data_IF_163623712967
#
_entry.id   IF_163623712967
#
_cell.length_a   1.000
_cell.length_b   1.000
_cell.length_c   1.000
_cell.angle_alpha   90.00
_cell.angle_beta   90.00
_cell.angle_gamma   90.00
#
_symmetry.space_group_name_H-M   'P 1'
#
loop_
_entity.id
_entity.type
_entity.pdbx_description
1 polymer ?
#
# COMPACT_ATOMS: atom_id res chain seq x y z
N UNK A 1 -34.76 30.52 13.94
CA UNK A 1 -35.10 30.97 15.18
C UNK A 1 -34.03 29.76 15.38
N UNK A 2 -33.05 29.07 14.66
CA UNK A 2 -32.44 27.77 14.66
C UNK A 2 -31.78 27.39 15.80
N UNK A 3 -32.38 27.02 16.82
CA UNK A 3 -32.07 26.66 18.01
C UNK A 3 -30.58 25.84 18.29
N UNK A 4 -29.69 26.64 18.83
CA UNK A 4 -28.21 26.22 19.57
C UNK A 4 -28.30 25.35 20.18
N UNK A 5 -28.66 24.33 19.75
CA UNK A 5 -28.48 22.67 20.55
C UNK A 5 -27.38 22.35 20.47
N UNK A 6 -26.11 22.47 20.01
CA UNK A 6 -25.24 21.72 20.24
C UNK A 6 -24.00 22.78 19.88
N UNK A 7 -23.59 23.88 21.14
CA UNK A 7 -22.49 24.69 21.53
C UNK A 7 -21.34 24.08 22.68
N UNK A 8 -21.52 22.82 22.77
CA UNK A 8 -20.80 21.57 23.49
C UNK A 8 -18.83 21.76 22.66
N UNK A 9 -18.54 22.36 21.47
CA UNK A 9 -17.71 22.59 21.22
C UNK A 9 -17.08 23.90 20.22
N UNK A 10 -17.22 25.33 20.63
CA UNK A 10 -16.82 25.97 19.37
C UNK A 10 -15.08 26.44 19.38
N UNK A 11 -14.80 25.60 18.37
CA UNK A 11 -12.89 26.02 17.93
C UNK A 11 -12.91 27.23 17.28
N UNK A 12 -12.28 28.77 18.20
CA UNK A 12 -11.91 29.53 17.99
C UNK A 12 -10.34 29.73 17.34
N UNK A 13 -9.96 30.05 16.25
CA UNK A 13 -8.69 30.38 16.24
C UNK A 13 -7.81 31.76 16.16
N UNK A 14 -7.29 32.22 17.41
CA UNK A 14 -6.60 33.54 17.10
C UNK A 14 -5.53 33.49 17.27
N UNK A 15 -5.28 34.76 16.05
CA UNK A 15 -4.06 35.13 15.60
C UNK A 15 -3.72 36.24 15.97
N UNK A 16 -1.84 35.87 17.37
CA UNK A 16 -1.34 36.81 17.88
C UNK A 16 -0.39 37.40 17.33
N UNK A 17 -0.33 38.73 17.78
CA UNK A 17 0.95 40.18 16.99
C UNK A 17 2.33 39.64 17.17
N UNK A 18 2.98 39.58 16.39
CA UNK A 18 4.53 39.07 16.72
C UNK A 18 5.27 39.82 17.58
N UNK A 19 6.11 39.16 18.79
CA UNK A 19 6.62 39.99 19.81
C UNK A 19 5.78 39.60 21.01
N UNK A 20 4.57 39.13 20.97
CA UNK A 20 3.63 38.92 21.94
C UNK A 20 3.67 37.66 22.35
N UNK A 21 4.12 36.46 21.76
CA UNK A 21 3.49 34.92 21.40
C UNK A 21 4.38 34.17 23.18
N UNK A 22 5.16 34.89 23.37
CA UNK A 22 6.04 34.07 24.35
C UNK A 22 5.10 34.50 26.11
N UNK A 23 4.51 33.22 26.52
CA UNK A 23 3.64 32.98 27.46
C UNK A 23 2.09 33.67 26.92
N UNK A 24 1.96 33.80 26.27
CA UNK A 24 0.17 34.16 25.63
C UNK A 24 -0.73 33.35 26.23
N UNK A 25 -0.15 31.90 26.19
CA UNK A 25 -1.25 31.12 26.44
C UNK A 25 -1.76 30.76 27.90
N UNK A 26 -0.38 31.10 28.70
CA UNK A 26 -0.64 31.24 30.32
C UNK A 26 -1.40 32.35 30.27
N UNK A 27 -1.07 33.23 30.41
CA UNK A 27 -1.72 34.28 30.23
C UNK A 27 -3.38 34.35 30.29
N UNK A 28 -3.34 34.18 28.95
CA UNK A 28 -4.70 33.96 28.37
C UNK A 28 -5.88 32.89 29.44
N UNK A 29 -4.97 31.64 29.25
CA UNK A 29 -5.67 30.62 30.73
C UNK A 29 -5.74 31.25 31.82
N UNK A 30 -4.73 31.90 32.70
CA UNK A 30 -4.93 32.45 33.82
C UNK A 30 -6.09 33.73 33.94
N UNK A 31 -6.04 34.32 32.87
CA UNK A 31 -7.33 35.58 32.46
C UNK A 31 -8.68 34.70 32.08
N UNK A 32 -8.98 33.36 31.42
CA UNK A 32 -9.82 32.97 30.85
C UNK A 32 -11.09 32.97 31.63
N UNK A 33 -11.13 32.45 33.08
CA UNK A 33 -12.07 32.66 34.10
C UNK A 33 -12.50 33.74 34.64
N UNK A 34 -11.87 34.67 34.87
CA UNK A 34 -11.85 36.29 34.93
C UNK A 34 -12.52 37.26 34.25
N UNK A 35 -11.96 37.11 32.52
CA UNK A 35 -12.28 38.24 32.05
C UNK A 35 -12.82 37.53 30.41
N UNK A 36 -12.88 36.24 30.28
CA UNK A 36 -13.69 35.62 29.23
C UNK A 36 -15.13 35.15 29.47
N UNK A 37 -15.58 34.61 30.27
CA UNK A 37 -16.76 33.85 30.76
C UNK A 37 -17.79 34.82 30.30
N UNK A 38 -18.92 34.04 29.45
CA UNK A 38 -19.86 35.16 29.28
C UNK A 38 -20.82 33.98 29.93
N UNK A 39 -21.30 34.12 30.44
CA UNK A 39 -22.73 33.13 31.16
C UNK A 39 -22.37 31.54 31.14
N UNK A 40 -22.65 30.89 30.29
CA UNK A 40 -22.42 29.45 29.98
C UNK A 40 -20.95 28.94 29.43
N UNK A 41 -20.91 29.88 28.87
CA UNK A 41 -19.62 30.02 28.00
C UNK A 41 -17.86 30.03 28.39
N UNK A 42 -17.07 29.16 28.81
CA UNK A 42 -15.91 29.12 29.14
C UNK A 42 -14.78 28.80 28.29
N UNK A 43 -13.96 29.28 28.06
CA UNK A 43 -12.56 28.78 27.88
C UNK A 43 -12.25 27.36 28.43
N UNK A 44 -12.36 26.48 27.63
CA UNK A 44 -11.75 25.15 28.44
C UNK A 44 -10.46 24.77 28.22
N UNK A 45 -9.62 25.34 26.72
CA UNK A 45 -8.28 24.68 26.46
C UNK A 45 -7.82 25.94 25.71
N UNK A 46 -6.50 26.11 25.29
CA UNK A 46 -6.15 26.98 24.47
C UNK A 46 -4.65 25.99 24.03
N UNK A 47 -4.74 25.71 23.09
CA UNK A 47 -4.03 24.87 22.36
C UNK A 47 -2.76 25.60 21.38
N UNK A 48 -1.21 26.01 21.41
CA UNK A 48 -0.78 26.75 20.15
C UNK A 48 -1.17 25.63 18.79
N UNK A 49 -0.99 26.28 17.88
CA UNK A 49 -1.43 25.92 16.28
C UNK A 49 -0.11 25.18 16.20
N UNK A 50 1.03 25.08 16.68
CA UNK A 50 2.13 24.81 16.17
C UNK A 50 2.20 23.27 17.04
N UNK A 51 1.57 22.78 18.42
CA UNK A 51 1.36 21.90 18.71
C UNK A 51 0.13 21.19 17.85
N UNK A 52 -0.78 21.36 17.63
CA UNK A 52 -2.02 20.75 16.82
C UNK A 52 -1.37 20.54 15.95
N UNK A 53 -0.57 20.87 14.91
CA UNK A 53 0.33 20.76 13.72
C UNK A 53 1.26 19.76 13.97
N UNK A 54 1.80 19.82 14.69
CA UNK A 54 2.82 18.67 15.17
C UNK A 54 2.20 17.04 15.52
N UNK A 55 1.55 17.51 16.26
CA UNK A 55 0.30 16.11 16.62
C UNK A 55 -0.56 15.36 15.29
N UNK A 56 -0.95 16.15 14.80
CA UNK A 56 -1.53 15.74 13.53
C UNK A 56 -0.38 15.49 12.20
N UNK A 57 0.54 15.82 12.10
CA UNK A 57 1.73 15.61 11.54
C UNK A 57 1.97 13.90 11.84
N UNK A 58 2.47 14.00 13.13
CA UNK A 58 2.98 12.74 13.80
C UNK A 58 1.97 11.73 13.58
N UNK A 59 0.48 11.88 13.55
CA UNK A 59 -0.34 11.00 13.33
C UNK A 59 -0.87 10.59 11.87
N UNK A 60 -0.12 11.58 10.75
CA UNK A 60 -0.55 11.07 10.07
C UNK A 60 1.10 10.06 9.58
N UNK A 61 2.11 10.54 10.03
CA UNK A 61 3.46 9.81 9.80
C UNK A 61 3.12 8.43 10.37
N UNK A 62 2.47 8.06 11.50
CA UNK A 62 1.86 6.87 12.42
C UNK A 62 1.44 6.35 11.21
N UNK A 63 0.05 6.40 10.53
CA UNK A 63 -1.17 6.17 9.99
C UNK A 63 -0.48 5.26 8.16
N UNK A 64 1.11 6.40 7.84
CA UNK A 64 1.49 5.95 6.55
C UNK A 64 2.58 5.14 6.92
N UNK A 65 3.06 5.10 7.86
CA UNK A 65 4.13 3.48 8.69
C UNK A 65 2.98 2.03 8.73
N UNK A 66 1.77 2.23 9.57
CA UNK A 66 0.82 1.04 8.98
C UNK A 66 0.99 1.00 8.01
N UNK A 67 -0.21 1.84 6.85
CA UNK A 67 -0.42 1.78 5.49
C UNK A 67 1.05 0.77 4.72
N UNK A 68 2.26 1.30 5.24
CA UNK A 68 3.58 0.71 4.44
C UNK A 68 3.74 -1.00 4.69
N UNK A 69 3.56 -0.97 6.38
CA UNK A 69 3.87 -2.16 6.99
C UNK A 69 2.97 -3.33 6.61
N UNK A 70 1.40 -3.13 6.29
CA UNK A 70 0.51 -3.92 5.94
C UNK A 70 0.74 -4.31 4.49
N UNK A 71 1.07 -3.17 3.59
CA UNK A 71 1.44 -3.07 2.03
C UNK A 71 2.76 -4.36 1.82
N UNK A 72 3.82 -3.67 2.48
CA UNK A 72 4.93 -4.69 2.40
C UNK A 72 4.61 -6.47 2.82
N UNK A 73 3.97 -6.38 3.68
CA UNK A 73 3.27 -7.95 4.73
C UNK A 73 2.58 -8.46 3.36
N UNK A 74 1.74 -7.86 2.77
CA UNK A 74 0.72 -8.81 1.74
C UNK A 74 2.22 -8.60 0.26
N UNK A 75 2.78 -7.41 -0.20
CA UNK A 75 3.96 -8.03 -0.92
C UNK A 75 4.51 -9.18 -0.75
N UNK A 76 5.12 -9.20 0.74
CA UNK A 76 5.71 -10.79 0.87
C UNK A 76 4.77 -11.80 0.81
N UNK A 77 4.15 -11.84 1.09
CA UNK A 77 2.72 -12.90 1.39
C UNK A 77 2.59 -13.52 -0.49
N UNK A 78 2.50 -12.37 -1.07
CA UNK A 78 2.12 -12.75 -2.91
C UNK A 78 3.28 -12.90 -3.06
N UNK A 79 4.45 -12.57 -2.91
CA UNK A 79 5.75 -13.13 -2.97
C UNK A 79 6.15 -14.62 -3.04
N UNK A 80 6.04 -15.40 -1.74
CA UNK A 80 6.15 -16.23 -1.26
C UNK A 80 4.69 -17.18 -2.22
N UNK A 81 3.76 -17.04 -2.31
CA UNK A 81 2.84 -17.42 -2.86
C UNK A 81 3.34 -17.65 -4.61
N UNK A 82 4.15 -16.77 -5.55
CA UNK A 82 4.73 -16.89 -6.53
C UNK A 82 5.79 -17.72 -6.65
N UNK A 83 6.53 -17.91 -5.99
CA UNK A 83 7.90 -18.70 -5.37
C UNK A 83 7.04 -19.91 -4.77
N UNK A 84 6.34 -20.71 -4.44
CA UNK A 84 5.44 -21.83 -4.29
C UNK A 84 5.15 -21.97 -5.16
N UNK A 85 4.67 -21.78 -5.78
CA UNK A 85 3.59 -22.06 -6.90
C UNK A 85 4.24 -22.63 -8.43
N UNK A 86 5.16 -21.57 -8.52
CA UNK A 86 5.98 -22.24 -9.69
C UNK A 86 7.30 -22.79 -8.85
N UNK A 87 7.66 -23.24 -7.92
CA UNK A 87 8.43 -24.09 -7.65
C UNK A 87 7.62 -26.16 -7.82
N UNK A 88 6.64 -25.86 -7.18
CA UNK A 88 5.76 -27.17 -7.03
C UNK A 88 5.17 -27.12 -8.69
N UNK A 89 4.86 -26.06 -9.51
CA UNK A 89 4.54 -26.65 -10.89
C UNK A 89 5.98 -27.35 -11.83
N UNK A 90 7.28 -26.47 -11.47
CA UNK A 90 8.27 -26.63 -11.80
C UNK A 90 8.64 -27.90 -11.53
N UNK A 91 8.75 -28.78 -10.34
CA UNK A 91 9.16 -30.18 -9.99
C UNK A 91 7.61 -31.10 -10.61
N UNK A 92 6.78 -30.97 -10.90
CA UNK A 92 5.80 -31.65 -11.42
C UNK A 92 5.88 -31.59 -12.74
N UNK A 93 6.70 -30.93 -13.69
CA UNK A 93 7.13 -30.71 -14.71
C UNK A 93 8.45 -31.00 -14.94
N UNK A 94 8.94 -31.50 -14.31
CA UNK A 94 10.98 -32.06 -14.57
C UNK A 94 10.93 -33.07 -15.68
N UNK A 95 10.17 -34.08 -15.48
CA UNK A 95 10.26 -35.28 -16.77
C UNK A 95 10.26 -34.39 -18.07
N UNK A 96 8.96 -33.98 -18.14
CA UNK A 96 8.49 -33.12 -19.76
C UNK A 96 10.05 -31.86 -19.76
N UNK A 97 10.75 -31.21 -18.86
CA UNK A 97 11.74 -30.70 -18.96
C UNK A 97 13.60 -31.00 -19.29
N UNK A 98 13.22 -31.92 -18.66
CA UNK A 98 14.13 -33.19 -19.14
C UNK A 98 14.89 -33.49 -20.27
N UNK A 99 13.08 -34.27 -20.54
CA UNK A 99 13.17 -35.00 -22.22
C UNK A 99 13.29 -33.57 -22.98
N UNK A 100 13.02 -31.81 -23.23
CA UNK A 100 13.08 -31.64 -24.14
C UNK A 100 14.31 -30.84 -23.88
N UNK A 101 15.20 -30.40 -23.07
CA UNK A 101 16.68 -30.45 -23.09
C UNK A 101 17.11 -31.32 -23.37
N UNK A 102 17.07 -32.90 -23.67
CA UNK A 102 17.36 -34.54 -24.03
C UNK A 102 16.95 -33.94 -25.73
N UNK A 103 15.97 -33.47 -26.26
CA UNK A 103 15.87 -33.13 -27.71
C UNK A 103 16.30 -31.48 -28.02
N UNK A 104 17.89 -31.26 -27.06
CA UNK A 104 18.32 -30.14 -28.04
C UNK A 104 17.68 -28.34 -27.26
N UNK A 105 16.53 -28.52 -26.48
CA UNK A 105 15.73 -27.65 -26.17
C UNK A 105 17.00 -26.44 -25.61
N UNK A 106 17.26 -25.12 -25.74
CA UNK A 106 18.14 -24.21 -24.77
C UNK A 106 17.54 -24.09 -23.39
N UNK A 107 18.28 -23.67 -22.69
CA UNK A 107 17.82 -23.47 -21.23
C UNK A 107 17.28 -22.25 -21.42
N UNK A 108 17.71 -21.29 -22.01
CA UNK A 108 16.70 -19.89 -22.12
C UNK A 108 15.63 -20.38 -22.75
N UNK A 109 15.00 -20.86 -23.40
CA UNK A 109 13.61 -20.81 -24.46
C UNK A 109 12.59 -21.72 -22.63
N UNK A 110 13.32 -22.13 -21.67
CA UNK A 110 12.57 -23.07 -20.67
C UNK A 110 11.90 -21.46 -19.65
N UNK A 111 13.42 -20.95 -19.33
CA UNK A 111 13.13 -19.73 -19.09
C UNK A 111 11.70 -18.55 -18.96
N UNK A 112 12.23 -18.55 -20.32
CA UNK A 112 10.91 -17.36 -21.38
C UNK A 112 9.75 -18.20 -20.88
N UNK A 113 9.53 -19.24 -21.78
CA UNK A 113 8.30 -19.82 -21.26
C UNK A 113 7.59 -19.62 -19.91
N UNK A 114 8.04 -20.07 -18.74
CA UNK A 114 8.11 -20.04 -17.35
C UNK A 114 7.47 -18.37 -16.89
N UNK A 115 8.71 -17.53 -17.56
CA UNK A 115 8.09 -15.84 -17.49
C UNK A 115 6.65 -15.80 -18.06
N UNK A 116 6.64 -15.95 -19.35
CA UNK A 116 5.41 -15.28 -20.33
C UNK A 116 4.22 -16.27 -19.54
N UNK A 117 4.36 -17.50 -19.28
CA UNK A 117 3.28 -18.09 -18.04
C UNK A 117 3.05 -17.45 -17.42
N UNK A 118 3.85 -16.89 -16.86
CA UNK A 118 3.49 -16.37 -15.27
C UNK A 118 3.00 -14.70 -15.69
N UNK A 119 3.21 -14.31 -16.49
CA UNK A 119 2.63 -13.03 -17.06
C UNK A 119 1.38 -13.39 -18.21
N UNK A 120 1.36 -13.88 -18.22
CA UNK A 120 -0.20 -14.13 -18.68
C UNK A 120 -0.81 -14.51 -17.80
N UNK A 121 -0.87 -15.52 -16.95
CA UNK A 121 -1.90 -15.78 -15.70
C UNK A 121 -1.80 -13.90 -14.82
N UNK A 122 -0.93 -13.27 -14.73
CA UNK A 122 -0.84 -12.10 -14.29
C UNK A 122 -2.00 -11.01 -14.83
N UNK A 123 -1.78 -11.30 -16.28
CA UNK A 123 -2.60 -10.34 -16.99
C UNK A 123 -4.30 -10.75 -17.05
N UNK A 124 -4.57 -12.26 -16.87
CA UNK A 124 -5.85 -12.40 -16.61
C UNK A 124 -6.51 -12.02 -15.53
N UNK A 125 -5.46 -12.25 -14.37
CA UNK A 125 -6.10 -12.17 -13.23
C UNK A 125 -6.03 -10.85 -12.52
N UNK A 126 -5.41 -9.76 -13.82
CA UNK A 126 -5.36 -8.35 -13.68
C UNK A 126 -6.13 -7.48 -13.87
N UNK A 127 -6.90 -8.42 -14.90
CA UNK A 127 -8.50 -8.05 -15.55
C UNK A 127 -9.41 -7.93 -14.73
N UNK A 128 -10.05 -8.67 -13.91
CA UNK A 128 -11.17 -8.31 -13.07
C UNK A 128 -10.67 -7.78 -11.76
N UNK A 129 -9.79 -7.72 -11.65
CA UNK A 129 -8.96 -6.88 -10.31
C UNK A 129 -8.88 -5.36 -10.49
N UNK A 130 -8.62 -5.09 -11.56
CA UNK A 130 -8.71 -3.98 -12.35
C UNK A 130 -10.33 -3.00 -12.16
N UNK A 131 -11.90 -3.96 -12.76
CA UNK A 131 -12.47 -3.96 -12.76
C UNK A 131 -13.13 -3.36 -11.38
N UNK A 132 -12.96 -4.23 -10.22
CA UNK A 132 -13.46 -4.46 -9.01
C UNK A 132 -12.93 -3.07 -8.51
N UNK A 133 -11.42 -2.67 -8.74
CA UNK A 133 -10.30 -1.65 -8.00
C UNK A 133 -11.25 -0.63 -8.48
N UNK A 134 -11.42 -0.16 -9.68
CA UNK A 134 -12.16 0.92 -10.24
C UNK A 134 -13.24 1.31 -9.59
N UNK A 135 -14.22 0.17 -9.80
CA UNK A 135 -15.72 0.07 -9.09
C UNK A 135 -15.24 0.39 -8.10
N UNK A 136 -15.09 0.30 -7.34
CA UNK A 136 -14.64 0.31 -5.49
C UNK A 136 -14.03 2.23 -5.60
N UNK A 137 -13.05 2.59 -6.18
CA UNK A 137 -12.79 3.87 -6.14
C UNK A 137 -13.66 4.64 -6.90
N UNK A 138 -14.40 4.64 -7.70
CA UNK A 138 -15.43 5.48 -8.32
C UNK A 138 -16.70 5.88 -7.23
N UNK A 139 -17.09 4.83 -6.29
CA UNK A 139 -18.28 4.54 -5.74
C UNK A 139 -18.09 5.10 -4.68
N UNK A 140 -16.83 5.79 -4.27
CA UNK A 140 -16.65 6.50 -3.07
C UNK A 140 -16.39 5.79 -1.84
N UNK A 141 -16.61 4.39 -1.82
CA UNK A 141 -16.28 3.67 -0.57
C UNK A 141 -14.94 3.63 -0.12
N UNK A 142 -14.36 4.17 -0.32
CA UNK A 142 -12.95 4.82 0.25
C UNK A 142 -12.96 6.14 0.59
N UNK A 143 -12.41 5.92 1.47
CA UNK A 143 -12.38 7.89 2.68
C UNK A 143 -11.89 9.11 1.88
N UNK A 144 -12.09 9.65 1.11
CA UNK A 144 -11.69 10.95 -0.07
C UNK A 144 -10.81 11.78 0.93
N UNK A 145 -11.11 11.73 1.75
CA UNK A 145 -10.43 12.85 2.93
C UNK A 145 -9.14 13.32 2.83
N UNK A 146 -8.46 12.82 2.06
CA UNK A 146 -7.11 12.84 1.45
C UNK A 146 -6.82 13.28 0.08
N UNK A 147 -7.88 12.69 -0.36
CA UNK A 147 -7.35 12.63 -1.98
C UNK A 147 -8.30 12.21 -3.10
N UNK A 148 -8.74 12.52 -3.82
CA UNK A 148 -10.08 13.04 -4.85
C UNK A 148 -9.68 11.65 -5.72
N UNK A 149 -10.67 11.24 -6.38
CA UNK A 149 -10.52 10.04 -7.55
C UNK A 149 -10.02 10.66 -8.79
N UNK A 150 -9.05 10.91 -8.99
CA UNK A 150 -8.72 10.91 -10.55
C UNK A 150 -8.36 9.49 -11.69
N UNK A 151 -9.12 9.85 -12.70
CA UNK A 151 -8.96 8.45 -13.33
C UNK A 151 -7.68 8.35 -14.12
N UNK A 152 -6.15 9.49 -14.31
CA UNK A 152 -4.86 9.36 -14.67
C UNK A 152 -4.46 9.04 -13.71
N UNK A 153 -4.50 9.23 -12.45
CA UNK A 153 -4.20 8.78 -11.07
C UNK A 153 -4.25 7.36 -10.71
N UNK A 154 -5.48 7.19 -11.16
CA UNK A 154 -5.96 5.50 -11.03
C UNK A 154 -5.00 4.73 -12.15
N UNK A 155 -5.14 5.20 -13.37
CA UNK A 155 -3.92 4.62 -14.53
C UNK A 155 -2.68 4.46 -14.43
N UNK A 156 -2.08 5.42 -13.45
CA UNK A 156 -0.55 5.36 -13.12
C UNK A 156 -0.72 3.96 -12.15
N UNK A 157 -1.38 4.04 -11.03
CA UNK A 157 -1.58 3.51 -9.91
C UNK A 157 -1.22 1.82 -10.56
N UNK A 158 -2.03 1.46 -11.40
CA UNK A 158 -2.70 0.29 -11.92
C UNK A 158 -0.87 0.00 -13.17
N UNK A 159 -0.42 0.54 -14.15
CA UNK A 159 0.66 0.88 -14.42
C UNK A 159 1.87 0.20 -13.40
N UNK A 160 2.04 1.16 -12.35
CA UNK A 160 2.54 0.62 -11.37
C UNK A 160 2.89 -0.71 -10.56
N UNK A 161 1.40 -1.13 -9.84
CA UNK A 161 1.18 -2.08 -9.72
C UNK A 161 1.45 -3.42 -10.50
N UNK A 162 1.00 -3.15 -12.29
CA UNK A 162 1.42 -4.33 -12.84
C UNK A 162 3.10 -4.41 -12.98
N UNK A 163 3.88 -3.14 -13.08
CA UNK A 163 5.15 -3.45 -13.56
C UNK A 163 6.01 -4.54 -12.45
N UNK A 164 5.41 -3.55 -10.72
CA UNK A 164 6.04 -4.47 -9.75
C UNK A 164 6.09 -6.09 -9.75
N UNK A 165 4.72 -5.91 -9.79
CA UNK A 165 4.19 -7.41 -9.75
C UNK A 165 4.63 -8.51 -11.19
N UNK A 166 4.69 -8.00 -11.86
CA UNK A 166 5.81 -8.74 -12.86
C UNK A 166 6.77 -8.52 -12.86
N UNK A 167 7.76 -7.71 -12.21
CA UNK A 167 9.18 -7.87 -11.65
C UNK A 167 9.11 -8.78 -10.09
N UNK A 168 8.00 -9.24 -10.06
CA UNK A 168 7.79 -9.97 -8.55
C UNK A 168 8.12 -11.76 -9.20
N UNK A 169 7.03 -11.45 -10.14
CA UNK A 169 6.60 -13.12 -10.98
C UNK A 169 8.36 -13.37 -11.14
N UNK A 170 8.93 -12.19 -11.78
CA UNK A 170 10.33 -12.71 -12.84
C UNK A 170 11.07 -12.86 -11.68
N UNK A 171 11.60 -12.44 -10.17
CA UNK A 171 12.10 -12.92 -9.58
C UNK A 171 12.08 -14.10 -8.68
N UNK A 172 10.62 -14.26 -8.78
CA UNK A 172 9.85 -15.43 -8.08
C UNK A 172 10.19 -16.40 -9.09
N UNK A 173 10.12 -16.87 -10.47
CA UNK A 173 10.49 -18.02 -11.55
C UNK A 173 11.84 -17.90 -11.59
N UNK A 174 12.46 -17.40 -11.35
CA UNK A 174 14.68 -16.95 -11.34
C UNK A 174 14.91 -17.73 -10.46
N UNK A 175 14.30 -18.26 -9.42
CA UNK A 175 14.95 -19.66 -8.57
C UNK A 175 14.03 -20.88 -9.16
N UNK A 176 13.60 -21.24 -9.06
CA UNK A 176 12.87 -22.67 -9.16
C UNK A 176 13.63 -22.92 -10.56
N UNK A 177 13.56 -22.05 -11.56
CA UNK A 177 14.34 -22.41 -13.06
C UNK A 177 15.45 -22.29 -12.76
N UNK A 178 16.39 -21.34 -12.42
CA UNK A 178 17.73 -22.21 -12.48
C UNK A 178 18.49 -23.31 -11.75
N UNK A 179 17.16 -23.65 -10.99
CA UNK A 179 17.65 -25.02 -10.19
C UNK A 179 16.82 -26.37 -11.30
N UNK A 180 15.57 -26.17 -12.00
CA UNK A 180 15.61 -27.18 -13.01
C UNK A 180 16.28 -26.95 -14.20
N UNK A 181 17.43 -26.04 -14.26
CA UNK A 181 18.49 -26.16 -15.27
C UNK A 181 19.65 -26.94 -14.89
N UNK A 182 19.71 -27.27 -13.66
CA UNK A 182 21.04 -27.96 -12.49
C UNK A 182 21.00 -29.17 -13.04
N UNK A 183 19.32 -29.78 -13.33
CA UNK A 183 19.51 -31.35 -13.42
C UNK A 183 20.02 -31.86 -14.42
N UNK A 184 21.06 -32.75 -14.61
CA UNK A 184 21.50 -33.42 -15.54
C UNK A 184 20.14 -34.71 -15.70
N UNK A 185 20.17 -34.34 -17.39
CA UNK A 185 18.87 -35.19 -18.22
C UNK A 185 19.46 -37.05 -17.90
N UNK A 186 20.47 -37.27 -17.47
CA UNK A 186 20.63 -38.90 -16.91
C UNK A 186 20.15 -39.17 -15.56
N UNK A 187 19.86 -38.18 -14.54
CA UNK A 187 19.45 -38.45 -13.38
C UNK A 187 17.86 -38.47 -12.95
N UNK A 188 17.41 -37.82 -14.28
CA UNK A 188 15.39 -37.58 -14.53
C UNK A 188 15.22 -38.49 -15.23
N UNK A 189 15.57 -39.32 -15.77
CA UNK A 189 15.08 -40.56 -16.63
C UNK A 189 15.40 -42.09 -15.58
N UNK A 190 16.45 -41.42 -14.88
CA UNK A 190 16.27 -43.09 -13.56
C UNK A 190 15.50 -42.83 -12.45
N UNK A 191 14.84 -41.89 -12.23
CA UNK A 191 13.91 -41.96 -11.04
C UNK A 191 12.73 -42.31 -11.77
N UNK A 192 12.30 -42.49 -12.68
CA UNK A 192 11.11 -43.17 -13.11
C UNK A 192 11.10 -45.02 -13.08
#
# INVERSE_FOLDING_TARGET
METVENVAYLELSLRVREGVDDGFVERLMNDADRIYQVGNVYILDVTPLSKVRTASEIDNDNELRTQFCILFFLLLNIFLGVIGTFWFRTQQRRGEVALRMAMGANRKNIFYRLITEGLLLLSMSALPAVLIAFNIGYTELVDISQMAFTVPRFLIAILLTYLLMAIMIILGVLYPALQSMKVQPAEALRDE
#
